data_IF_169667678944
#
_entry.id   IF_169667678944
#
_cell.length_a   1.000
_cell.length_b   1.000
_cell.length_c   1.000
_cell.angle_alpha   90.00
_cell.angle_beta   90.00
_cell.angle_gamma   90.00
#
_symmetry.space_group_name_H-M   'P 1'
#
loop_
_entity.id
_entity.type
_entity.pdbx_description
1 polymer ?
#
# COMPACT_ATOMS: atom_id res chain seq x y z
N UNK A 1 -15.90 5.44 -8.70
CA UNK A 1 -15.05 6.50 -9.10
C UNK A 1 -15.90 7.78 -9.18
N UNK A 2 -14.68 8.70 -9.26
CA UNK A 2 -14.84 9.93 -8.79
C UNK A 2 -15.24 11.05 -7.66
N UNK A 3 -16.46 9.70 -6.75
CA UNK A 3 -17.12 10.01 -6.06
C UNK A 3 -16.22 10.07 -4.57
N UNK A 4 -17.15 10.16 -3.60
CA UNK A 4 -16.64 10.31 -2.15
C UNK A 4 -17.35 9.64 -1.58
N UNK A 5 -16.73 8.61 -0.56
CA UNK A 5 -17.42 7.87 0.71
C UNK A 5 -16.18 8.11 2.17
N UNK A 6 -17.03 9.01 2.65
CA UNK A 6 -16.29 9.48 4.03
C UNK A 6 -17.06 9.06 5.10
N UNK A 7 -16.52 8.57 6.62
CA UNK A 7 -17.11 8.40 7.37
C UNK A 7 -16.40 8.98 8.20
N UNK A 8 -17.30 10.21 9.13
CA UNK A 8 -16.64 10.63 9.91
C UNK A 8 -16.36 10.38 11.65
N UNK A 9 -16.61 9.01 11.73
CA UNK A 9 -17.10 8.48 12.67
C UNK A 9 -15.41 7.48 13.02
N UNK A 10 -15.27 7.43 14.73
CA UNK A 10 -14.24 6.64 15.02
C UNK A 10 -14.06 5.21 14.76
N UNK A 11 -15.07 4.47 14.01
CA UNK A 11 -15.60 2.97 14.54
C UNK A 11 -15.00 2.81 12.79
N UNK A 12 -14.50 1.82 12.33
CA UNK A 12 -14.52 0.89 11.34
C UNK A 12 -15.70 1.02 10.33
N UNK A 13 -14.80 1.91 9.12
CA UNK A 13 -15.48 1.61 7.72
C UNK A 13 -15.07 0.77 7.02
N UNK A 14 -15.76 -0.81 7.46
CA UNK A 14 -16.02 -1.94 6.14
C UNK A 14 -16.12 -1.83 5.10
N UNK A 15 -15.43 -2.24 4.07
CA UNK A 15 -15.67 -2.49 2.66
C UNK A 15 -15.35 -4.22 2.03
N UNK A 16 -16.21 -4.60 2.14
CA UNK A 16 -16.48 -6.08 1.61
C UNK A 16 -17.26 -6.30 -0.05
N UNK A 17 -16.14 -6.59 -0.85
CA UNK A 17 -16.81 -6.72 -2.44
C UNK A 17 -16.29 -7.58 -3.25
N UNK A 18 -16.25 -8.24 -4.45
CA UNK A 18 -15.86 -9.15 -5.64
C UNK A 18 -14.91 -7.88 -6.20
N UNK A 19 -15.35 -6.89 -6.46
CA UNK A 19 -14.41 -5.60 -6.94
C UNK A 19 -14.99 -4.28 -6.48
N UNK A 20 -13.99 -3.16 -5.69
CA UNK A 20 -13.62 -1.98 -5.63
C UNK A 20 -13.17 -1.47 -6.45
N UNK A 21 -13.80 -0.14 -7.04
CA UNK A 21 -13.20 0.50 -8.18
C UNK A 21 -13.17 2.17 -7.36
N UNK A 22 -12.10 2.76 -7.21
CA UNK A 22 -12.29 3.92 -6.51
C UNK A 22 -10.96 4.74 -7.36
N UNK A 23 -11.32 4.93 -8.45
CA UNK A 23 -10.30 5.96 -9.57
C UNK A 23 -11.15 7.07 -9.50
N UNK A 24 -9.55 7.97 -9.17
CA UNK A 24 -9.84 9.39 -9.20
C UNK A 24 -10.87 9.89 -7.75
N UNK A 25 -11.53 8.61 -7.36
CA UNK A 25 -12.27 8.77 -5.86
C UNK A 25 -11.74 9.01 -4.26
N UNK A 26 -12.36 9.08 -3.60
CA UNK A 26 -11.90 9.08 -2.21
C UNK A 26 -12.97 7.96 -1.41
N UNK A 27 -12.51 7.29 -0.66
CA UNK A 27 -12.50 6.55 0.47
C UNK A 27 -11.36 6.96 1.86
N UNK A 28 -12.55 7.82 3.01
CA UNK A 28 -11.98 8.58 4.01
C UNK A 28 -12.82 7.59 5.21
N UNK A 29 -12.04 7.90 6.05
CA UNK A 29 -12.58 7.50 7.54
C UNK A 29 -11.71 8.10 8.59
N UNK A 30 -12.46 8.77 9.81
CA UNK A 30 -11.76 9.14 10.97
C UNK A 30 -11.05 8.06 12.05
N UNK A 31 -11.83 7.08 11.63
CA UNK A 31 -11.38 5.54 12.51
C UNK A 31 -10.55 4.76 11.51
N UNK A 32 -10.77 3.41 11.19
CA UNK A 32 -10.20 2.20 10.47
C UNK A 32 -11.19 1.84 8.96
N UNK A 33 -10.01 1.98 8.48
CA UNK A 33 -10.40 1.45 7.26
C UNK A 33 -10.51 -0.18 7.16
N UNK A 34 -11.42 -1.03 6.40
CA UNK A 34 -11.29 -2.70 6.47
C UNK A 34 -11.59 -2.55 4.79
N UNK A 35 -10.77 -3.04 4.15
CA UNK A 35 -10.74 -3.39 2.90
C UNK A 35 -10.84 -4.90 2.52
N UNK A 36 -11.95 -5.77 2.27
CA UNK A 36 -12.01 -7.32 1.79
C UNK A 36 -12.41 -7.18 0.03
N UNK A 37 -11.38 -7.57 -0.79
CA UNK A 37 -11.78 -7.49 -1.70
C UNK A 37 -11.57 -8.69 -2.73
N UNK A 38 -12.15 -9.06 -4.06
CA UNK A 38 -10.77 -9.59 -4.60
C UNK A 38 -9.95 -8.51 -5.62
N UNK A 39 -10.66 -7.73 -6.36
CA UNK A 39 -9.78 -6.56 -6.68
C UNK A 39 -10.39 -5.50 -6.52
N UNK A 40 -9.10 -4.81 -6.56
CA UNK A 40 -8.88 -3.11 -6.00
C UNK A 40 -8.34 -2.52 -7.48
N UNK A 41 -8.91 -1.58 -7.54
CA UNK A 41 -8.37 -0.74 -8.52
C UNK A 41 -8.64 0.94 -8.21
N UNK A 42 -7.75 1.79 -7.66
CA UNK A 42 -7.59 3.24 -7.28
C UNK A 42 -6.82 4.03 -7.82
N UNK A 43 -6.88 3.65 -9.20
CA UNK A 43 -5.57 4.64 -9.87
C UNK A 43 -6.13 6.65 -9.94
N UNK A 44 -5.78 6.79 -9.61
CA UNK A 44 -5.23 8.69 -9.36
C UNK A 44 -6.53 8.70 -8.13
N UNK A 45 -6.73 7.45 -7.13
CA UNK A 45 -7.81 7.56 -6.23
C UNK A 45 -7.19 7.53 -4.79
N UNK A 46 -8.03 8.08 -4.00
CA UNK A 46 -7.74 8.00 -2.35
C UNK A 46 -8.11 7.45 -1.75
N UNK A 47 -7.67 6.23 -1.00
CA UNK A 47 -8.00 5.41 0.44
C UNK A 47 -7.06 6.04 1.47
N UNK A 48 -7.84 6.24 2.66
CA UNK A 48 -7.48 6.52 3.79
C UNK A 48 -8.26 6.71 5.15
N UNK A 49 -7.55 5.94 6.34
CA UNK A 49 -8.03 5.91 7.64
C UNK A 49 -7.38 6.85 8.18
N UNK A 50 -7.56 7.49 9.62
CA UNK A 50 -7.02 8.24 10.58
C UNK A 50 -6.19 6.83 11.51
N UNK A 51 -6.75 6.16 11.95
CA UNK A 51 -5.99 4.91 12.85
C UNK A 51 -5.43 4.14 11.89
N UNK A 52 -6.21 2.99 11.42
CA UNK A 52 -5.52 2.10 10.56
C UNK A 52 -6.34 1.26 9.25
N UNK A 53 -5.75 1.56 8.38
CA UNK A 53 -6.16 0.93 6.85
C UNK A 53 -5.45 -0.60 6.60
N UNK A 54 -6.65 -1.22 6.52
CA UNK A 54 -6.05 -3.02 6.49
C UNK A 54 -6.53 -3.26 5.00
N UNK A 55 -6.15 -3.65 3.90
CA UNK A 55 -6.48 -4.33 2.98
C UNK A 55 -5.96 -5.45 2.84
N UNK A 56 -7.25 -6.49 2.17
CA UNK A 56 -6.91 -8.09 2.41
C UNK A 56 -7.38 -8.40 0.79
N UNK A 57 -6.74 -8.11 0.15
CA UNK A 57 -7.12 -8.20 -1.52
C UNK A 57 -6.68 -9.58 -2.47
N UNK A 58 -6.79 -9.65 -3.55
CA UNK A 58 -6.13 -10.53 -4.40
C UNK A 58 -5.59 -9.95 -5.62
N UNK A 59 -5.86 -8.62 -5.38
CA UNK A 59 -4.69 -7.79 -6.69
C UNK A 59 -5.08 -6.34 -5.92
N UNK A 60 -4.50 -5.21 -5.98
CA UNK A 60 -4.07 -3.74 -5.75
C UNK A 60 -3.65 -3.18 -6.57
N UNK A 61 -4.57 -2.26 -7.48
CA UNK A 61 -3.80 -1.08 -8.30
C UNK A 61 -4.26 -0.03 -7.73
N UNK A 62 -2.77 0.77 -7.20
CA UNK A 62 -3.05 1.86 -6.67
C UNK A 62 -2.12 3.05 -7.73
N UNK A 63 -1.92 2.53 -8.63
CA UNK A 63 -1.04 3.11 -10.15
C UNK A 63 -1.54 4.58 -10.27
N UNK A 64 -0.49 5.38 -11.28
CA UNK A 64 -0.75 6.65 -11.95
C UNK A 64 -1.81 7.19 -10.41
N UNK A 65 -0.76 7.81 -10.13
CA UNK A 65 -0.91 8.93 -8.45
C UNK A 65 -1.83 8.68 -7.51
N UNK A 66 -2.32 7.14 -7.49
CA UNK A 66 -3.06 6.92 -6.29
C UNK A 66 -2.28 6.68 -4.82
N UNK A 67 -3.11 6.58 -3.69
CA UNK A 67 -2.77 7.07 -2.20
C UNK A 67 -3.37 6.01 -1.47
N UNK A 68 -3.10 5.28 -0.56
CA UNK A 68 -3.16 4.27 0.30
C UNK A 68 -2.60 5.16 1.61
N UNK A 69 -3.49 5.42 2.87
CA UNK A 69 -2.75 5.75 3.51
C UNK A 69 -3.25 6.10 5.13
N UNK A 70 -2.82 5.53 6.15
CA UNK A 70 -3.44 6.04 7.41
C UNK A 70 -1.91 5.92 8.78
N UNK A 71 -2.22 5.62 9.84
CA UNK A 71 -1.25 6.08 11.04
C UNK A 71 -0.62 4.49 10.56
N UNK A 72 -1.45 3.25 10.62
CA UNK A 72 -0.68 2.03 10.78
C UNK A 72 -1.66 1.42 9.47
N UNK A 73 -0.92 0.77 8.59
CA UNK A 73 -1.22 0.29 7.15
C UNK A 73 -1.01 -1.08 6.95
N UNK A 74 -1.66 -1.83 6.65
CA UNK A 74 -1.35 -3.20 6.42
C UNK A 74 -2.25 -3.58 5.20
N UNK A 75 -1.06 -4.29 4.45
CA UNK A 75 -1.63 -4.59 2.98
C UNK A 75 -1.25 -6.03 2.42
N UNK A 76 -2.30 -6.63 2.68
CA UNK A 76 -1.88 -8.15 2.27
C UNK A 76 -2.82 -8.27 0.84
N UNK A 77 -2.07 -8.99 -0.56
CA UNK A 77 -2.40 -8.82 -1.42
C UNK A 77 -2.50 -10.56 -1.53
N UNK A 78 -2.95 -11.26 -1.86
CA UNK A 78 -2.30 -12.47 -2.61
C UNK A 78 -1.61 -12.70 -4.51
N UNK A 79 -2.31 -11.61 -4.64
CA UNK A 79 -1.98 -11.56 -6.14
C UNK A 79 -0.68 -10.72 -6.57
N UNK A 80 -1.04 -9.35 -7.08
CA UNK A 80 -0.02 -8.43 -7.00
C UNK A 80 -0.65 -6.85 -6.97
N UNK A 81 0.42 -6.54 -6.50
CA UNK A 81 0.45 -4.90 -5.68
C UNK A 81 1.08 -4.30 -7.09
N UNK A 82 0.33 -3.20 -7.55
CA UNK A 82 0.60 -2.10 -8.45
C UNK A 82 0.78 -0.56 -7.77
N UNK A 83 1.89 -0.43 -7.72
CA UNK A 83 1.85 1.01 -6.86
C UNK A 83 3.09 1.69 -7.64
N UNK A 84 3.07 1.66 -9.11
CA UNK A 84 3.71 1.81 -10.11
C UNK A 84 3.47 3.70 -10.08
N UNK A 85 4.31 4.49 -9.42
CA UNK A 85 3.72 6.10 -9.57
C UNK A 85 2.95 6.36 -8.71
N UNK A 86 2.77 5.50 -7.73
CA UNK A 86 1.70 5.55 -6.46
C UNK A 86 2.73 5.48 -5.10
N UNK A 87 1.64 6.16 -4.08
CA UNK A 87 2.41 5.96 -2.67
C UNK A 87 1.08 5.36 -1.63
N UNK A 88 2.05 4.41 -0.92
CA UNK A 88 1.18 3.45 0.27
C UNK A 88 2.54 4.75 0.99
N UNK A 89 1.38 5.24 2.23
CA UNK A 89 2.00 5.66 3.27
C UNK A 89 1.61 5.54 4.55
N UNK A 90 2.70 5.34 5.33
CA UNK A 90 2.32 5.12 6.88
C UNK A 90 2.77 6.42 7.48
N UNK A 91 1.94 6.77 9.13
CA UNK A 91 2.97 7.71 9.98
C UNK A 91 3.21 6.74 11.06
N UNK A 92 3.17 5.53 11.47
CA UNK A 92 3.42 4.47 12.42
C UNK A 92 4.27 3.70 12.24
N UNK A 93 3.15 2.40 11.78
CA UNK A 93 3.88 1.72 11.11
C UNK A 93 3.36 0.75 9.68
N UNK A 94 4.43 0.03 8.72
CA UNK A 94 3.82 -0.41 7.59
C UNK A 94 3.69 -1.71 6.94
N UNK A 95 3.34 -2.51 6.53
CA UNK A 95 3.57 -3.51 6.41
C UNK A 95 2.67 -4.05 5.11
N UNK A 96 3.50 -4.26 4.31
CA UNK A 96 3.15 -4.84 3.00
C UNK A 96 3.99 -5.98 3.20
N UNK A 97 2.77 -7.09 2.45
CA UNK A 97 2.78 -8.39 2.02
C UNK A 97 2.04 -8.87 0.51
N UNK A 98 2.81 -9.34 -0.14
CA UNK A 98 1.83 -9.37 -1.87
C UNK A 98 2.44 -10.29 -2.80
N UNK A 99 1.92 -11.46 -3.66
CA UNK A 99 2.49 -11.56 -4.55
C UNK A 99 3.69 -11.61 -4.91
N UNK A 100 3.41 -10.30 -5.89
CA UNK A 100 4.48 -9.32 -6.46
C UNK A 100 4.35 -8.25 -5.88
N UNK A 101 5.45 -7.31 -5.86
CA UNK A 101 5.12 -5.60 -5.56
C UNK A 101 5.48 -5.00 -6.93
N UNK A 102 5.16 -3.92 -7.80
CA UNK A 102 5.69 -3.15 -8.66
C UNK A 102 5.52 -1.74 -8.03
N UNK A 103 6.36 -1.02 -7.60
CA UNK A 103 6.83 -0.02 -7.20
C UNK A 103 7.78 0.93 -8.27
N UNK A 104 7.94 1.21 -9.40
CA UNK A 104 8.67 1.44 -10.67
C UNK A 104 7.94 2.65 -9.94
N UNK A 105 9.07 3.91 -9.97
CA UNK A 105 8.74 5.25 -9.72
C UNK A 105 7.66 5.84 -8.57
N UNK A 106 6.99 4.68 -7.44
CA UNK A 106 6.22 5.04 -6.64
C UNK A 106 7.10 4.65 -5.54
N UNK A 107 5.94 5.21 -4.52
CA UNK A 107 6.58 5.56 -2.81
C UNK A 107 6.04 4.09 -1.89
N UNK A 108 6.46 3.24 -1.20
CA UNK A 108 6.22 2.79 0.26
C UNK A 108 7.03 3.36 0.94
N UNK A 109 6.47 3.94 1.95
CA UNK A 109 6.88 4.84 3.14
C UNK A 109 6.23 4.89 4.66
N UNK A 110 7.01 4.70 5.15
CA UNK A 110 6.87 5.17 6.68
C UNK A 110 7.35 6.65 7.42
N UNK A 111 6.38 7.28 7.62
CA UNK A 111 7.15 8.35 8.46
C UNK A 111 6.92 8.70 10.59
N UNK A 112 6.74 7.18 10.48
CA UNK A 112 6.69 6.63 11.82
C UNK A 112 7.99 6.41 12.22
N UNK A 113 8.33 5.90 13.47
CA UNK A 113 9.55 5.00 13.85
C UNK A 113 9.39 3.77 14.04
N UNK A 114 7.96 3.70 13.54
CA UNK A 114 8.27 1.76 14.16
C UNK A 114 8.40 1.29 12.76
N UNK A 115 8.33 -0.01 12.37
CA UNK A 115 9.17 -0.89 11.67
C UNK A 115 8.23 -0.98 10.08
N UNK A 116 9.00 -0.84 9.20
CA UNK A 116 8.65 -0.99 8.13
C UNK A 116 8.87 -1.95 7.32
N UNK A 117 7.72 -3.40 7.24
CA UNK A 117 8.32 -4.60 6.52
C UNK A 117 7.44 -4.27 4.86
N UNK A 118 7.96 -4.50 3.81
CA UNK A 118 7.57 -5.31 2.55
C UNK A 118 8.04 -6.61 1.81
N UNK A 119 7.31 -7.18 1.81
CA UNK A 119 7.55 -8.69 1.44
C UNK A 119 6.59 -8.66 0.09
N UNK A 120 7.34 -9.88 -0.58
CA UNK A 120 6.88 -10.31 -1.94
C UNK A 120 6.69 -11.79 -2.53
N UNK A 121 6.33 -12.69 -2.34
CA UNK A 121 6.34 -13.72 -2.58
C UNK A 121 6.97 -14.26 -3.58
N UNK A 122 7.22 -13.61 -4.95
CA UNK A 122 7.94 -13.76 -6.18
C UNK A 122 8.37 -12.84 -6.84
N UNK A 123 8.50 -11.86 -6.09
CA UNK A 123 9.45 -10.80 -6.86
C UNK A 123 8.89 -9.07 -6.24
N UNK A 124 10.03 -8.24 -6.67
CA UNK A 124 9.28 -6.94 -6.01
C UNK A 124 10.64 -5.98 -6.69
N UNK A 125 9.59 -4.97 -7.79
CA UNK A 125 10.21 -4.33 -8.60
C UNK A 125 10.26 -2.79 -7.97
N UNK A 126 11.52 -1.71 -7.54
CA UNK A 126 11.87 -1.21 -7.14
C UNK A 126 12.13 0.31 -8.13
N UNK A 127 12.48 -0.14 -8.79
CA UNK A 127 13.03 0.92 -10.20
C UNK A 127 12.43 1.98 -10.53
N UNK A 128 13.07 3.11 -11.44
CA UNK A 128 12.39 4.29 -11.73
C UNK A 128 12.35 5.23 -10.41
N UNK A 129 13.17 5.35 -9.58
CA UNK A 129 13.09 6.63 -8.73
C UNK A 129 12.30 5.60 -7.87
N UNK A 130 11.85 4.64 -7.70
CA UNK A 130 11.21 4.19 -6.94
C UNK A 130 11.23 4.18 -5.27
N UNK A 131 10.79 4.11 -3.77
CA UNK A 131 10.90 4.36 -2.72
C UNK A 131 10.80 3.14 -2.10
N UNK A 132 11.05 2.71 -0.88
CA UNK A 132 10.55 1.88 -0.02
C UNK A 132 11.41 2.43 0.98
N UNK A 133 10.79 3.11 2.23
CA UNK A 133 11.97 3.14 3.37
C UNK A 133 11.03 3.65 4.41
N UNK A 134 11.24 4.08 5.97
CA UNK A 134 11.07 4.30 6.81
C UNK A 134 11.52 5.17 7.94
N UNK A 135 11.20 5.98 8.87
CA UNK A 135 12.40 6.29 10.25
C UNK A 135 12.53 5.39 10.75
N UNK A 136 12.29 4.08 11.09
CA UNK A 136 12.79 2.82 11.90
C UNK A 136 13.21 1.90 11.20
N UNK A 137 13.29 0.87 11.45
CA UNK A 137 14.31 -0.52 10.97
C UNK A 137 12.89 -0.75 9.21
N UNK A 138 13.66 -1.00 8.53
CA UNK A 138 13.10 -1.38 6.88
C UNK A 138 13.41 -2.45 6.90
N UNK A 139 12.57 -3.30 6.46
CA UNK A 139 12.88 -4.82 5.99
C UNK A 139 12.25 -5.19 4.64
N UNK A 140 12.81 -5.75 3.71
CA UNK A 140 12.40 -6.08 2.49
C UNK A 140 12.94 -7.18 2.34
N UNK A 141 11.83 -8.49 1.65
CA UNK A 141 11.80 -9.61 1.47
C UNK A 141 11.65 -9.99 0.29
N UNK A 142 11.75 -11.26 -0.10
CA UNK A 142 11.40 -12.33 -1.22
C UNK A 142 11.42 -13.29 -1.28
N UNK A 143 10.42 -14.27 -1.04
CA UNK A 143 10.43 -15.82 -0.62
C UNK A 143 10.19 -16.77 -1.84
N UNK A 144 10.24 -16.58 -2.53
CA UNK A 144 10.90 -17.43 -4.09
C UNK A 144 11.97 -17.73 -4.23
N UNK A 145 12.60 -18.59 -4.52
CA UNK A 145 13.89 -19.15 -5.03
C UNK A 145 14.08 -18.58 -6.22
N UNK A 146 13.41 -17.94 -6.98
CA UNK A 146 13.35 -17.90 -8.40
C UNK A 146 13.10 -15.72 -8.56
N UNK A 147 12.89 -15.43 -7.17
CA UNK A 147 12.02 -14.13 -7.07
C UNK A 147 13.66 -13.23 -6.69
N UNK A 148 13.25 -11.83 -7.25
CA UNK A 148 14.04 -11.13 -7.21
C UNK A 148 13.43 -9.70 -6.70
N UNK A 149 14.87 -9.06 -5.74
CA UNK A 149 14.33 -7.73 -5.68
C UNK A 149 15.35 -6.64 -6.52
N UNK A 150 14.20 -6.49 -7.44
CA UNK A 150 15.22 -5.20 -8.36
C UNK A 150 15.25 -3.31 -7.78
N UNK A 151 15.97 -3.35 -7.60
CA UNK A 151 16.31 -1.42 -6.90
C UNK A 151 16.99 -1.42 -8.01
N UNK A 152 16.99 -1.41 -9.21
CA UNK A 152 17.88 -0.62 -10.18
C UNK A 152 17.58 0.64 -10.47
N UNK A 153 18.00 1.98 -9.61
CA UNK A 153 17.68 3.53 -10.22
C UNK A 153 16.81 3.63 -9.13
N UNK A 154 16.32 2.76 -8.46
CA UNK A 154 15.07 2.97 -6.60
C UNK A 154 16.22 2.92 -5.61
N UNK A 155 15.34 3.97 -4.45
CA UNK A 155 15.83 3.71 -3.11
C UNK A 155 14.91 2.83 -2.45
N UNK A 156 15.88 2.01 -1.54
CA UNK A 156 15.89 1.49 0.02
C UNK A 156 16.44 1.94 1.21
N UNK A 157 15.48 2.55 1.86
CA UNK A 157 16.10 3.44 3.12
C UNK A 157 15.91 3.32 4.57
N UNK A 158 16.45 2.85 5.51
CA UNK A 158 15.73 3.11 6.87
C UNK A 158 16.35 4.03 7.62
N UNK A 159 15.93 5.16 8.44
CA UNK A 159 16.47 6.35 8.50
C UNK A 159 15.67 6.46 10.16
N UNK A 160 17.10 5.65 10.67
CA UNK A 160 17.13 5.94 12.62
C UNK A 160 17.81 6.75 12.60
#
# INVERSE_FOLDING_TARGET
>A
DHGTITDSGTGTLSVTTGSLSNNGGTIATNGALDVQAGTVSNQGGKLSAQSQATLNVASLDNSAGGFVGAQIVGITDQGGLDNAGGTVAASGALTVSAGSIANAGGAIKNAGTQATSVSASQGLDNTQGGLIGGNGDVSVSVSSSGGSVDNSGGTVVAGG
#
